data_IF_096517148712
#
_entry.id   IF_096517148712
#
_cell.length_a   1.000
_cell.length_b   1.000
_cell.length_c   1.000
_cell.angle_alpha   90.00
_cell.angle_beta   90.00
_cell.angle_gamma   90.00
#
_symmetry.space_group_name_H-M   'P 1'
#
loop_
_entity.id
_entity.type
_entity.pdbx_description
1 polymer ?
#
# COMPACT_ATOMS: atom_id res chain seq x y z
N UNK A 1 -12.04 1.81 6.08
CA UNK A 1 -12.11 1.47 4.85
C UNK A 1 -11.10 2.80 5.04
N UNK A 2 -9.93 2.67 4.10
CA UNK A 2 -9.57 4.28 4.41
C UNK A 2 -9.29 4.91 2.57
N UNK A 3 -9.82 5.81 2.57
CA UNK A 3 -9.94 6.83 1.37
C UNK A 3 -8.96 7.56 1.41
N UNK A 4 -8.85 8.37 0.34
CA UNK A 4 -7.76 9.58 0.25
C UNK A 4 -8.70 10.37 -0.88
N UNK A 5 -8.96 11.76 -0.10
CA UNK A 5 -9.28 12.71 -1.05
C UNK A 5 -8.34 13.15 -1.86
N UNK A 6 -8.26 13.45 -3.37
CA UNK A 6 -7.38 13.91 -3.78
C UNK A 6 -7.58 15.62 -3.83
N UNK A 7 -6.66 16.57 -4.41
CA UNK A 7 -7.03 17.88 -4.69
C UNK A 7 -8.52 18.38 -5.10
N UNK A 8 -8.38 17.40 -6.64
CA UNK A 8 -9.58 17.76 -7.63
C UNK A 8 -10.67 17.21 -6.84
N UNK A 9 -10.76 16.81 -5.89
CA UNK A 9 -11.93 16.14 -5.36
C UNK A 9 -12.39 14.83 -5.63
N UNK A 10 -11.47 14.09 -6.53
CA UNK A 10 -11.12 12.78 -7.15
C UNK A 10 -11.03 11.97 -5.51
N UNK A 11 -11.66 10.89 -5.66
CA UNK A 11 -11.37 9.32 -4.67
C UNK A 11 -10.53 9.08 -4.84
N UNK A 12 -9.12 9.14 -4.62
CA UNK A 12 -8.53 7.99 -5.03
C UNK A 12 -8.63 6.83 -4.00
N UNK A 13 -9.59 5.80 -4.63
CA UNK A 13 -9.67 4.51 -4.03
C UNK A 13 -8.41 3.62 -4.04
N UNK A 14 -7.55 3.11 -2.99
CA UNK A 14 -7.02 2.11 -3.44
C UNK A 14 -7.78 0.94 -3.26
N UNK A 15 -8.06 0.11 -4.27
CA UNK A 15 -9.23 -1.37 -4.78
C UNK A 15 -8.78 -1.93 -3.73
N UNK A 16 -9.89 -2.77 -3.09
CA UNK A 16 -9.91 -3.52 -1.81
C UNK A 16 -9.35 -4.95 -2.69
N UNK A 17 -7.83 -5.35 -2.09
CA UNK A 17 -7.82 -6.65 -1.43
C UNK A 17 -8.89 -6.63 -0.11
N UNK A 18 -9.92 -7.28 0.12
CA UNK A 18 -10.51 -7.57 1.44
C UNK A 18 -9.08 -8.28 2.05
N UNK A 19 -8.85 -7.81 2.89
CA UNK A 19 -7.94 -8.69 3.70
C UNK A 19 -8.34 -10.12 3.91
N UNK A 20 -8.43 -10.77 3.12
CA UNK A 20 -8.91 -12.07 3.40
C UNK A 20 -8.51 -12.76 4.43
N UNK A 21 -8.91 -12.91 5.38
CA UNK A 21 -8.30 -13.69 6.97
C UNK A 21 -8.01 -15.20 6.67
N UNK A 22 -6.74 -16.04 6.64
CA UNK A 22 -6.56 -16.74 6.65
C UNK A 22 -7.36 -18.08 7.78
N UNK A 23 -7.50 -19.01 8.13
CA UNK A 23 -7.92 -19.84 9.36
C UNK A 23 -7.15 -19.89 10.88
N UNK A 24 -6.33 -18.69 10.67
CA UNK A 24 -5.28 -18.06 11.80
C UNK A 24 -6.01 -16.95 12.11
N UNK A 25 -6.99 -16.18 11.41
CA UNK A 25 -7.49 -14.80 11.83
C UNK A 25 -6.18 -13.77 10.96
N UNK A 26 -4.95 -14.20 10.35
CA UNK A 26 -4.16 -13.28 9.94
C UNK A 26 -4.10 -12.62 8.65
N UNK A 27 -4.20 -11.71 7.92
CA UNK A 27 -4.06 -10.88 6.91
C UNK A 27 -3.52 -11.01 6.04
N UNK A 28 -4.59 -11.93 4.61
CA UNK A 28 -3.48 -11.89 3.47
C UNK A 28 -3.42 -10.86 2.56
N UNK A 29 -1.89 -10.86 2.56
CA UNK A 29 -1.33 -9.49 1.90
C UNK A 29 -1.07 -9.89 0.23
N UNK A 30 -1.50 -9.00 -0.39
CA UNK A 30 -1.62 -9.18 -2.09
C UNK A 30 0.32 -9.99 -2.46
N UNK A 31 0.34 -10.67 -3.04
CA UNK A 31 1.38 -11.17 -3.68
C UNK A 31 2.23 -10.53 -4.79
N UNK A 32 3.85 -10.77 -4.48
CA UNK A 32 4.69 -9.62 -4.95
C UNK A 32 4.55 -9.38 -6.53
N UNK A 33 4.54 -10.15 -7.44
CA UNK A 33 3.66 -9.80 -8.47
C UNK A 33 2.38 -8.94 -8.98
N UNK A 34 1.67 -8.97 -7.92
CA UNK A 34 0.59 -7.76 -7.87
C UNK A 34 0.82 -6.93 -7.93
N UNK A 35 1.67 -6.64 -6.66
CA UNK A 35 2.42 -5.09 -5.66
C UNK A 35 3.55 -4.63 -7.10
N UNK A 36 3.86 -5.51 -7.78
CA UNK A 36 5.07 -4.63 -8.71
C UNK A 36 4.26 -4.26 -10.17
N UNK A 37 3.28 -5.19 -10.76
CA UNK A 37 2.00 -4.88 -11.55
C UNK A 37 1.56 -3.60 -11.08
N UNK A 38 1.14 -3.27 -10.02
CA UNK A 38 0.51 -1.73 -9.68
C UNK A 38 1.41 -0.87 -9.58
N UNK A 39 2.36 -0.95 -9.53
CA UNK A 39 3.66 0.34 -9.72
C UNK A 39 3.65 1.02 -10.86
N UNK A 40 3.15 0.77 -11.77
CA UNK A 40 3.27 1.76 -13.19
C UNK A 40 1.95 2.32 -13.10
N UNK A 41 0.88 2.25 -12.42
CA UNK A 41 -0.58 2.39 -12.51
C UNK A 41 -0.68 3.85 -11.91
N UNK A 42 0.06 3.98 -11.09
CA UNK A 42 -0.37 4.99 -9.86
C UNK A 42 0.80 5.87 -10.32
N UNK A 43 -0.10 7.41 -10.52
CA UNK A 43 0.19 8.86 -11.32
C UNK A 43 1.55 8.76 -10.41
N UNK A 44 2.65 10.07 -11.42
CA UNK A 44 3.46 10.69 -10.65
C UNK A 44 3.04 11.64 -9.84
N UNK A 45 2.22 12.69 -9.94
CA UNK A 45 1.75 13.48 -8.80
C UNK A 45 1.15 12.58 -7.13
N UNK A 46 0.81 11.67 -7.46
CA UNK A 46 0.48 11.04 -6.29
C UNK A 46 1.69 9.57 -5.56
N UNK A 47 2.18 9.76 -6.02
CA UNK A 47 3.66 8.64 -5.97
C UNK A 47 3.95 8.71 -4.08
N UNK A 48 4.30 10.53 -3.88
CA UNK A 48 5.34 10.44 -3.12
C UNK A 48 4.10 10.49 -1.88
N UNK A 49 3.01 11.09 -2.33
CA UNK A 49 1.90 11.24 -1.47
C UNK A 49 1.12 9.86 -0.94
N UNK A 50 1.11 8.22 -1.50
CA UNK A 50 1.29 7.19 -1.72
C UNK A 50 2.13 6.56 -1.11
N UNK A 51 3.67 7.06 -1.01
CA UNK A 51 4.55 6.58 -0.43
C UNK A 51 4.58 6.57 1.22
N UNK A 52 4.45 8.01 1.83
CA UNK A 52 4.08 8.55 2.70
C UNK A 52 2.77 7.87 3.61
N UNK A 53 1.68 7.53 2.95
CA UNK A 53 0.80 6.49 3.68
C UNK A 53 0.89 5.74 3.54
N UNK A 54 1.41 4.50 2.79
CA UNK A 54 1.92 3.17 2.92
C UNK A 54 3.01 3.29 4.19
N UNK A 55 3.85 4.07 4.64
CA UNK A 55 5.28 4.21 5.61
C UNK A 55 4.33 4.38 7.04
N UNK A 56 2.90 5.56 7.46
CA UNK A 56 1.99 6.30 8.06
C UNK A 56 1.80 4.93 8.62
N UNK A 57 0.95 4.22 7.51
CA UNK A 57 0.11 2.98 7.80
C UNK A 57 0.91 2.00 8.89
N UNK A 58 1.79 1.27 7.75
CA UNK A 58 2.74 0.45 8.85
C UNK A 58 3.48 0.76 10.37
N UNK A 59 3.72 2.29 10.44
CA UNK A 59 4.32 2.61 11.51
C UNK A 59 3.19 2.41 12.80
N UNK A 60 2.09 3.26 12.53
CA UNK A 60 0.89 2.71 13.46
C UNK A 60 0.17 1.78 13.70
N UNK A 61 0.48 0.60 13.40
CA UNK A 61 0.60 -0.65 13.12
C UNK A 61 1.47 -1.36 13.34
N UNK A 62 2.70 -1.00 13.55
CA UNK A 62 3.88 -2.04 13.90
C UNK A 62 4.16 -3.02 14.92
N UNK A 63 3.07 -2.27 15.93
CA UNK A 63 3.44 -3.17 17.34
C UNK A 63 2.13 -4.60 17.36
N UNK A 64 1.24 -4.69 16.30
CA UNK A 64 -0.01 -5.80 15.93
C UNK A 64 0.58 -6.73 15.10
N UNK A 65 0.60 -7.97 16.12
CA UNK A 65 1.09 -9.19 15.24
C UNK A 65 0.44 -9.79 13.85
N UNK A 66 -1.06 -9.41 14.08
CA UNK A 66 -1.54 -9.32 12.64
C UNK A 66 -1.48 -8.33 11.61
N UNK A 67 -1.11 -7.47 11.82
CA UNK A 67 -0.39 -6.49 10.87
C UNK A 67 0.78 -6.82 9.75
N UNK A 68 1.69 -7.62 10.57
CA UNK A 68 2.81 -7.99 10.43
C UNK A 68 3.24 -8.05 8.69
N UNK A 69 2.45 -9.50 8.09
CA UNK A 69 2.26 -9.55 6.75
C UNK A 69 2.22 -8.54 5.87
N UNK A 70 0.63 -7.96 6.12
CA UNK A 70 0.71 -6.57 5.67
C UNK A 70 1.63 -5.59 5.40
N UNK A 71 2.01 -5.44 6.76
CA UNK A 71 3.04 -4.02 6.98
C UNK A 71 4.16 -3.92 6.27
N UNK A 72 4.55 -5.41 5.89
CA UNK A 72 5.72 -6.17 4.77
C UNK A 72 5.19 -5.71 3.39
N UNK A 73 4.37 -5.97 2.73
CA UNK A 73 3.97 -5.54 1.55
C UNK A 73 3.69 -4.65 1.11
N UNK A 74 3.32 -3.35 2.51
CA UNK A 74 3.21 -2.06 2.41
C UNK A 74 4.55 -1.16 2.10
N UNK A 75 5.38 -1.77 3.17
CA UNK A 75 6.40 -1.06 2.97
C UNK A 75 7.30 -1.73 1.78
N UNK A 76 7.33 -3.12 0.94
CA UNK A 76 7.64 -3.22 -0.06
C UNK A 76 7.02 -2.70 -1.41
N UNK A 77 5.69 -2.61 -1.37
CA UNK A 77 4.69 -1.54 -2.30
C UNK A 77 5.49 0.00 -2.29
N UNK A 78 6.01 0.51 -1.04
CA UNK A 78 6.44 1.69 -0.91
C UNK A 78 7.96 1.62 -1.62
N UNK A 79 9.50 0.54 -1.36
CA UNK A 79 10.11 0.63 -1.75
C UNK A 79 10.21 0.58 -3.55
N UNK A 80 9.20 0.38 -3.94
CA UNK A 80 8.63 -0.34 -5.38
C UNK A 80 8.38 1.18 -6.13
N UNK A 81 7.82 1.93 -5.36
CA UNK A 81 7.62 3.53 -5.29
C UNK A 81 8.12 4.24 -5.92
N UNK A 82 9.27 4.31 -4.74
CA UNK A 82 10.46 4.71 -4.12
C UNK A 82 11.37 4.40 -5.18
N UNK A 83 11.50 3.40 -5.94
CA UNK A 83 12.44 2.89 -6.96
C UNK A 83 11.90 3.48 -8.12
N UNK A 84 10.91 3.58 -8.46
CA UNK A 84 10.14 4.08 -9.71
C UNK A 84 10.42 5.48 -9.80
N UNK A 85 10.14 6.27 -8.63
CA UNK A 85 10.35 7.81 -8.25
C UNK A 85 11.85 8.19 -8.71
N UNK A 86 13.04 7.15 -8.55
CA UNK A 86 14.53 7.42 -8.57
C UNK A 86 14.48 7.49 -9.72
N UNK A 87 13.66 6.56 -10.98
CA UNK A 87 14.39 5.76 -12.07
C UNK A 87 13.90 6.68 -13.12
N UNK A 88 12.96 7.64 -12.73
CA UNK A 88 12.14 8.63 -13.35
C UNK A 88 13.19 9.99 -13.62
#
# INVERSE_FOLDING_TARGET
MTCVVLVDGRVFHLPGAPYVTDSTSEIIAPPDAELTALVPLIPDADLLLLIRRLVMGVHRRRFDSRWKVVNRSRLKLARLCIDRALSA
#
